data_IF_373272018979
#
_entry.id   IF_373272018979
#
_cell.length_a   1.000
_cell.length_b   1.000
_cell.length_c   1.000
_cell.angle_alpha   90.00
_cell.angle_beta   90.00
_cell.angle_gamma   90.00
#
_symmetry.space_group_name_H-M   'P 1'
#
loop_
_entity.id
_entity.type
_entity.pdbx_description
1 polymer ?
#
# COMPACT_ATOMS: atom_id res chain seq x y z
N UNK A 1 -10.62 33.77 14.63
CA UNK A 1 -10.67 34.20 13.47
C UNK A 1 -10.88 33.61 12.24
N UNK A 2 -11.62 34.25 11.38
CA UNK A 2 -12.36 33.69 9.87
C UNK A 2 -11.70 33.79 8.64
N UNK A 3 -11.24 32.79 8.76
CA UNK A 3 -10.50 32.52 7.59
C UNK A 3 -11.38 32.92 6.28
N UNK A 4 -11.07 33.36 5.43
CA UNK A 4 -11.83 34.13 3.95
C UNK A 4 -12.04 33.25 3.15
N UNK A 5 -13.52 32.84 2.91
CA UNK A 5 -14.25 32.38 2.33
C UNK A 5 -13.18 31.34 0.71
N UNK A 6 -12.30 32.32 0.81
CA UNK A 6 -11.49 32.13 -0.94
C UNK A 6 -10.34 30.96 -0.49
N UNK A 7 -9.99 31.12 0.95
CA UNK A 7 -9.10 30.25 1.25
C UNK A 7 -9.06 29.22 1.71
N UNK A 8 -10.35 28.75 1.97
CA UNK A 8 -10.95 27.16 2.50
C UNK A 8 -11.01 26.65 0.88
N UNK A 9 -11.27 27.42 0.00
CA UNK A 9 -11.98 26.63 -1.15
C UNK A 9 -10.41 26.01 -1.96
N UNK A 10 -9.91 26.78 -2.15
CA UNK A 10 -7.90 26.53 -2.15
C UNK A 10 -7.50 25.84 -1.48
N UNK A 11 -7.69 25.71 -0.18
CA UNK A 11 -7.37 24.45 0.62
C UNK A 11 -8.00 23.42 0.27
N UNK A 12 -9.00 23.01 0.38
CA UNK A 12 -10.03 22.02 -0.49
C UNK A 12 -9.21 21.57 -2.19
N UNK A 13 -9.11 22.52 -2.89
CA UNK A 13 -8.71 21.71 -3.89
C UNK A 13 -7.58 21.09 -3.67
N UNK A 14 -6.46 22.22 -3.53
CA UNK A 14 -4.65 21.58 -3.11
C UNK A 14 -4.82 20.06 -2.15
N UNK A 15 -6.03 20.22 -1.38
CA UNK A 15 -5.73 18.84 -0.48
C UNK A 15 -6.89 17.52 -1.18
N UNK A 16 -7.40 17.83 -2.49
CA UNK A 16 -8.22 16.96 -3.22
C UNK A 16 -6.89 16.28 -3.88
N UNK A 17 -6.30 17.31 -4.72
CA UNK A 17 -4.98 17.24 -5.75
C UNK A 17 -4.42 16.11 -4.96
N UNK A 18 -3.73 16.22 -3.90
CA UNK A 18 -3.03 15.67 -2.60
C UNK A 18 -3.51 14.35 -2.51
N UNK A 19 -4.83 14.70 -2.02
CA UNK A 19 -5.31 12.78 -2.15
C UNK A 19 -5.38 11.82 -3.64
N UNK A 20 -5.67 12.55 -4.50
CA UNK A 20 -5.65 11.92 -5.68
C UNK A 20 -4.88 11.37 -6.27
N UNK A 21 -3.06 11.88 -5.98
CA UNK A 21 -1.88 11.75 -6.13
C UNK A 21 -1.27 10.60 -5.22
N UNK A 22 -1.72 10.70 -3.88
CA UNK A 22 -1.02 9.55 -3.15
C UNK A 22 -2.28 8.45 -3.54
N UNK A 23 -3.71 8.42 -3.78
CA UNK A 23 -4.08 7.24 -4.21
C UNK A 23 -3.94 6.41 -5.00
N UNK A 24 -3.83 7.15 -6.41
CA UNK A 24 -2.89 6.37 -7.56
C UNK A 24 -1.61 6.18 -7.38
N UNK A 25 -0.36 6.90 -6.72
CA UNK A 25 0.62 6.34 -6.52
C UNK A 25 0.42 4.81 -5.52
N UNK A 26 -0.44 4.83 -4.50
CA UNK A 26 -0.55 3.30 -4.08
C UNK A 26 -1.13 2.57 -4.84
N UNK A 27 -1.94 2.84 -5.93
CA UNK A 27 -2.61 1.97 -6.36
C UNK A 27 -1.73 1.48 -7.53
N UNK A 28 -0.96 2.19 -8.16
CA UNK A 28 0.45 1.73 -8.90
C UNK A 28 1.32 1.19 -8.51
N UNK A 29 1.43 1.27 -7.07
CA UNK A 29 2.46 0.74 -6.80
C UNK A 29 2.09 -1.24 -5.92
N UNK A 30 0.87 -1.16 -5.87
CA UNK A 30 0.47 -2.64 -5.35
C UNK A 30 -0.45 -3.04 -6.95
N UNK A 31 -0.75 -2.75 -7.94
CA UNK A 31 -1.24 -3.18 -9.47
C UNK A 31 0.69 -3.56 -9.83
N UNK A 32 1.24 -2.75 -9.68
CA UNK A 32 2.35 -3.44 -10.87
C UNK A 32 3.38 -4.61 -9.79
N UNK A 33 3.39 -4.23 -8.33
CA UNK A 33 4.17 -5.56 -7.55
C UNK A 33 3.28 -6.80 -7.64
N UNK A 34 1.93 -6.72 -7.64
CA UNK A 34 1.00 -7.84 -7.73
C UNK A 34 1.50 -8.33 -9.59
N UNK A 35 1.36 -7.77 -10.46
CA UNK A 35 1.67 -8.80 -11.27
C UNK A 35 2.67 -9.21 -11.78
N UNK A 36 3.70 -8.85 -11.42
CA UNK A 36 5.18 -9.67 -11.22
C UNK A 36 5.21 -10.93 -10.72
N UNK A 37 4.39 -11.13 -9.52
CA UNK A 37 4.45 -12.01 -8.81
C UNK A 37 3.51 -13.08 -8.99
N UNK A 38 2.31 -12.21 -9.92
CA UNK A 38 1.19 -13.24 -10.11
C UNK A 38 1.86 -14.33 -12.03
N UNK A 39 2.82 -13.48 -12.36
CA UNK A 39 3.57 -13.77 -13.44
C UNK A 39 4.37 -15.12 -12.82
N UNK A 40 5.34 -14.45 -11.95
CA UNK A 40 6.29 -15.93 -11.14
C UNK A 40 5.87 -16.49 -10.19
N UNK A 41 4.84 -16.85 -9.93
CA UNK A 41 4.35 -17.48 -8.46
C UNK A 41 5.44 -18.55 -7.53
N UNK A 42 6.06 -19.50 -8.46
CA UNK A 42 7.24 -19.72 -7.73
C UNK A 42 8.42 -19.33 -7.41
N UNK A 43 8.87 -18.14 -8.12
CA UNK A 43 9.97 -17.34 -7.19
C UNK A 43 9.50 -16.37 -5.97
N UNK A 44 7.84 -16.13 -6.33
CA UNK A 44 7.61 -15.47 -4.86
C UNK A 44 7.28 -16.80 -3.64
N UNK A 45 7.00 -17.74 -4.33
CA UNK A 45 6.97 -18.66 -2.85
C UNK A 45 8.28 -19.34 -2.20
N UNK A 46 9.36 -18.74 -3.29
CA UNK A 46 11.05 -18.92 -2.77
C UNK A 46 11.19 -17.82 -2.00
N UNK A 47 11.00 -16.51 -2.56
CA UNK A 47 10.72 -15.29 -1.81
C UNK A 47 10.50 -15.70 -0.34
N UNK A 48 9.34 -15.59 -0.09
CA UNK A 48 8.72 -16.16 1.06
C UNK A 48 9.30 -17.10 1.99
N UNK A 49 9.74 -18.12 1.51
CA UNK A 49 10.80 -19.28 2.43
C UNK A 49 12.37 -18.91 2.80
N UNK A 50 12.04 -17.52 2.33
CA UNK A 50 13.87 -17.23 2.41
C UNK A 50 13.65 -16.35 3.56
N UNK A 51 12.65 -15.93 4.36
CA UNK A 51 12.17 -15.49 5.62
C UNK A 51 12.26 -16.37 6.56
N UNK A 52 11.92 -17.78 6.02
CA UNK A 52 12.03 -18.50 7.36
C UNK A 52 11.43 -18.43 8.47
N UNK A 53 9.92 -17.67 8.23
CA UNK A 53 8.73 -17.46 9.39
C UNK A 53 7.97 -17.84 9.03
N UNK A 54 7.43 -18.60 7.84
CA UNK A 54 6.52 -19.69 7.86
C UNK A 54 6.92 -20.79 7.13
N UNK A 55 5.59 -21.75 7.55
CA UNK A 55 6.23 -23.51 7.06
C UNK A 55 5.85 -23.31 5.83
N UNK A 56 6.33 -24.40 5.37
CA UNK A 56 6.96 -24.33 3.59
C UNK A 56 5.25 -24.78 3.11
N UNK A 57 4.16 -25.34 3.49
CA UNK A 57 2.61 -25.43 3.05
C UNK A 57 2.46 -23.83 2.71
N UNK A 58 2.44 -23.59 3.89
CA UNK A 58 1.60 -22.05 3.70
C UNK A 58 2.44 -20.66 2.91
N UNK A 59 3.83 -20.90 2.36
CA UNK A 59 4.78 -20.28 1.43
C UNK A 59 3.79 -20.42 0.33
N UNK A 60 3.63 -21.33 -0.28
CA UNK A 60 2.69 -21.98 -1.77
C UNK A 60 1.60 -21.05 -1.78
N UNK A 61 0.53 -21.31 -0.21
CA UNK A 61 -0.33 -20.49 -0.47
C UNK A 61 -0.72 -19.40 -0.47
N UNK A 62 0.60 -18.49 0.14
CA UNK A 62 0.57 -16.99 0.34
C UNK A 62 0.90 -16.36 -0.80
N UNK A 63 1.74 -16.94 -1.84
CA UNK A 63 2.15 -17.05 -2.90
C UNK A 63 0.99 -16.71 -4.19
N UNK A 64 0.17 -17.74 -3.80
CA UNK A 64 -0.91 -17.97 -4.69
C UNK A 64 -2.45 -16.85 -5.05
N UNK A 65 -2.13 -16.51 -3.22
CA UNK A 65 -3.18 -15.87 -2.63
C UNK A 65 -2.90 -13.94 -2.87
N UNK A 66 -2.31 -13.52 -2.00
CA UNK A 66 -1.66 -12.69 -2.20
C UNK A 66 -1.51 -11.15 -2.67
N UNK A 67 -1.16 -11.89 -4.03
CA UNK A 67 -0.93 -10.90 -5.37
C UNK A 67 -2.28 -10.54 -5.61
N UNK A 68 -2.91 -11.21 -5.87
CA UNK A 68 -4.24 -10.94 -6.11
C UNK A 68 -5.08 -10.54 -5.37
N UNK A 69 -4.79 -10.23 -3.96
CA UNK A 69 -5.96 -9.48 -3.13
C UNK A 69 -5.22 -8.02 -3.33
N UNK A 70 -3.76 -8.03 -3.51
CA UNK A 70 -3.02 -6.87 -4.10
C UNK A 70 -3.72 -6.21 -5.07
N UNK A 71 -3.64 -7.08 -5.97
CA UNK A 71 -4.23 -6.39 -7.26
C UNK A 71 -5.48 -6.29 -7.25
N UNK A 72 -6.53 -6.91 -6.50
CA UNK A 72 -7.87 -6.49 -6.24
C UNK A 72 -7.76 -4.86 -5.44
N UNK A 73 -7.50 -5.29 -4.53
CA UNK A 73 -6.99 -3.71 -3.41
C UNK A 73 -6.63 -2.13 -4.21
N UNK A 74 -5.84 -2.19 -5.11
CA UNK A 74 -5.66 -1.40 -5.71
C UNK A 74 -6.47 -1.21 -6.97
N UNK A 75 -6.84 -1.56 -7.57
CA UNK A 75 -7.90 -1.92 -8.66
C UNK A 75 -9.40 -1.25 -7.75
N UNK A 76 -9.51 -1.88 -6.85
CA UNK A 76 -11.07 -0.93 -6.29
C UNK A 76 -10.25 0.35 -5.54
N UNK A 77 -9.33 0.96 -4.97
CA UNK A 77 -8.82 2.32 -4.48
C UNK A 77 -8.82 3.14 -6.06
N UNK A 78 -9.27 2.76 -7.30
CA UNK A 78 -8.64 3.64 -8.20
C UNK A 78 -10.45 4.15 -8.45
N UNK A 79 -11.08 2.85 -8.16
CA UNK A 79 -12.34 2.73 -8.38
C UNK A 79 -13.25 3.98 -7.54
N UNK A 80 -12.40 3.43 -5.92
CA UNK A 80 -13.12 4.53 -4.59
C UNK A 80 -12.86 6.04 -5.36
N UNK A 81 -11.40 5.93 -5.78
CA UNK A 81 -11.05 7.47 -5.70
C UNK A 81 -12.18 8.17 -6.97
N UNK A 82 -12.55 7.29 -8.16
CA UNK A 82 -13.19 8.14 -8.88
C UNK A 82 -14.78 8.30 -8.34
N UNK A 83 -15.23 7.48 -7.56
CA UNK A 83 -16.48 7.57 -6.89
C UNK A 83 -16.41 8.70 -6.25
N UNK A 84 -15.05 8.94 -5.09
CA UNK A 84 -14.88 10.01 -4.25
C UNK A 84 -15.26 11.03 -4.77
N UNK A 85 -14.86 11.34 -6.58
CA UNK A 85 -14.62 12.81 -6.76
C UNK A 85 -15.81 12.68 -7.70
N UNK A 86 -16.76 12.06 -7.69
CA UNK A 86 -18.62 12.36 -8.01
C UNK A 86 -19.36 11.83 -6.92
N UNK A 87 -19.31 12.11 -5.96
CA UNK A 87 -20.08 12.68 -4.25
C UNK A 87 -20.12 11.15 -3.63
N UNK A 88 -19.73 11.08 -2.16
CA UNK A 88 -19.65 10.32 -1.33
C UNK A 88 -19.84 9.22 -1.20
N UNK A 89 -19.09 8.69 -1.82
CA UNK A 89 -18.47 7.00 -1.62
C UNK A 89 -17.35 6.98 -0.31
N UNK A 90 -17.89 6.08 0.72
CA UNK A 90 -16.83 5.64 1.67
C UNK A 90 -16.28 4.10 1.09
N UNK A 91 -16.29 3.82 -0.26
CA UNK A 91 -15.94 2.86 -1.00
C UNK A 91 -14.19 2.51 -0.65
N UNK A 92 -13.82 3.86 -0.83
CA UNK A 92 -12.07 3.69 -0.87
C UNK A 92 -11.77 3.35 0.66
N UNK A 93 -12.13 3.07 1.70
CA UNK A 93 -11.97 2.96 3.25
C UNK A 93 -11.14 1.35 3.24
N UNK A 94 -12.34 0.46 2.46
CA UNK A 94 -12.50 -0.99 2.72
C UNK A 94 -11.38 -1.72 2.37
N UNK A 95 -10.72 -1.05 0.62
CA UNK A 95 -9.54 -1.80 0.33
C UNK A 95 -8.24 -0.96 0.88
N UNK A 96 -8.43 0.12 1.15
CA UNK A 96 -7.45 0.66 1.70
C UNK A 96 -7.34 0.25 3.02
N UNK A 97 -7.64 -0.35 3.96
CA UNK A 97 -7.87 -0.62 5.36
C UNK A 97 -7.08 -2.01 5.06
N UNK A 98 -7.69 -2.69 4.08
CA UNK A 98 -7.16 -4.25 4.00
C UNK A 98 -5.54 -3.77 3.33
N UNK A 99 -5.08 -2.60 2.87
CA UNK A 99 -3.62 -2.42 2.50
C UNK A 99 -3.03 -2.12 3.39
N UNK A 100 -3.89 -1.48 4.50
CA UNK A 100 -2.74 -1.05 5.83
C UNK A 100 -2.80 -2.15 6.53
N UNK A 101 -3.50 -3.32 6.56
CA UNK A 101 -3.33 -4.95 7.34
C UNK A 101 -2.43 -5.86 6.97
N UNK A 102 -2.08 -5.30 5.41
CA UNK A 102 -0.96 -6.00 4.65
C UNK A 102 0.57 -5.44 4.83
N UNK A 103 0.45 -3.75 4.97
CA UNK A 103 2.11 -3.39 4.73
C UNK A 103 2.06 -3.42 6.32
N UNK A 104 1.18 -3.70 7.04
CA UNK A 104 1.16 -3.92 8.95
C UNK A 104 2.26 -5.10 8.72
N UNK A 105 1.62 -5.99 8.21
CA UNK A 105 2.45 -7.37 8.23
C UNK A 105 3.81 -7.38 7.36
N UNK A 106 3.94 -6.89 6.37
CA UNK A 106 4.68 -6.62 5.70
C UNK A 106 6.28 -6.23 6.66
N UNK A 107 5.65 -5.25 7.15
CA UNK A 107 6.74 -4.22 7.94
C UNK A 107 6.87 -5.07 9.49
N UNK A 108 6.32 -5.81 9.55
CA UNK A 108 6.45 -6.78 11.18
C UNK A 108 7.48 -7.80 10.50
N UNK A 109 7.42 -8.86 9.16
CA UNK A 109 8.32 -9.52 8.37
C UNK A 109 9.40 -8.98 8.32
N UNK A 110 9.36 -7.75 7.63
CA UNK A 110 10.84 -7.29 7.27
C UNK A 110 11.53 -6.90 8.78
N UNK A 111 11.22 -6.11 9.86
CA UNK A 111 11.69 -6.09 10.57
C UNK A 111 12.30 -7.41 11.46
N UNK A 112 11.98 -8.80 11.45
CA UNK A 112 12.23 -9.78 12.01
C UNK A 112 13.55 -10.04 10.81
N UNK A 113 13.41 -9.88 9.81
CA UNK A 113 14.34 -9.79 9.16
C UNK A 113 15.51 -9.39 8.97
N UNK A 114 15.35 -7.79 9.14
CA UNK A 114 16.87 -7.04 9.59
C UNK A 114 16.87 -7.25 10.63
N UNK A 115 16.32 -7.35 11.93
CA UNK A 115 17.16 -7.56 12.64
C UNK A 115 17.73 -9.20 13.21
N UNK A 116 17.65 -10.20 12.17
CA UNK A 116 18.40 -11.17 12.29
C UNK A 116 19.21 -11.56 11.23
N UNK A 117 19.76 -10.19 10.52
CA UNK A 117 20.57 -9.73 9.31
C UNK A 117 20.87 -10.54 8.31
N UNK A 118 19.71 -11.43 7.95
CA UNK A 118 19.35 -11.97 6.31
C UNK A 118 19.30 -11.11 5.47
N UNK A 119 20.28 -11.65 4.54
CA UNK A 119 21.30 -10.57 3.33
C UNK A 119 20.27 -11.35 2.14
N UNK A 120 18.97 -11.07 1.89
CA UNK A 120 17.91 -12.00 1.57
C UNK A 120 17.23 -11.07 0.24
N UNK A 121 17.26 -11.56 -0.79
CA UNK A 121 16.96 -10.52 -1.96
C UNK A 121 14.60 -10.93 -1.90
N UNK A 122 14.39 -9.98 -1.67
CA UNK A 122 12.98 -9.38 -1.35
C UNK A 122 12.14 -9.94 -1.72
N UNK A 123 12.21 -10.27 -3.31
CA UNK A 123 11.82 -10.16 -4.48
C UNK A 123 10.03 -9.30 -4.86
N UNK A 124 10.19 -8.50 -4.08
CA UNK A 124 9.12 -7.79 -3.73
C UNK A 124 9.05 -6.31 -4.57
N UNK A 125 9.81 -6.36 -5.01
CA UNK A 125 9.79 -4.72 -6.37
C UNK A 125 9.11 -4.81 -8.04
N UNK A 126 9.27 -3.72 -8.27
CA UNK A 126 9.10 -3.49 -9.60
C UNK A 126 10.75 -3.11 -9.79
N UNK A 127 11.61 -3.27 -9.48
CA UNK A 127 13.01 -3.27 -9.90
C UNK A 127 13.86 -4.56 -10.05
N UNK A 128 14.18 -4.87 -11.33
CA UNK A 128 14.96 -6.27 -11.25
C UNK A 128 16.24 -6.43 -10.30
N UNK A 129 16.51 -4.75 -9.91
CA UNK A 129 17.73 -4.61 -8.87
C UNK A 129 17.57 -5.71 -7.36
N UNK A 130 18.22 -6.28 -6.99
CA UNK A 130 18.64 -6.89 -5.35
C UNK A 130 18.55 -5.66 -5.00
N UNK A 131 17.05 -5.75 -4.01
CA UNK A 131 16.59 -4.76 -2.74
C UNK A 131 16.81 -5.24 -1.65
N UNK A 132 17.69 -4.73 -0.16
CA UNK A 132 18.13 -5.16 0.41
C UNK A 132 17.03 -5.26 1.46
N UNK A 133 16.30 -6.22 2.29
CA UNK A 133 15.14 -5.74 3.55
C UNK A 133 15.24 -4.84 4.06
N UNK A 134 16.44 -3.93 4.17
CA UNK A 134 15.76 -2.69 4.69
C UNK A 134 15.37 -1.73 3.58
N UNK A 135 16.15 -1.54 2.67
CA UNK A 135 15.55 -0.60 1.83
C UNK A 135 13.59 -0.75 1.82
N UNK A 136 13.37 -2.13 0.96
CA UNK A 136 12.00 -2.67 1.05
C UNK A 136 10.96 -2.35 2.76
N UNK A 137 11.61 -2.33 3.80
CA UNK A 137 11.13 -1.70 5.64
C UNK A 137 10.52 -0.10 4.85
N UNK A 138 11.74 0.33 4.98
CA UNK A 138 11.43 2.24 4.19
C UNK A 138 10.66 2.28 3.53
N UNK A 139 10.56 1.58 2.59
CA UNK A 139 9.55 1.84 1.36
C UNK A 139 8.41 1.63 1.89
N UNK A 140 7.78 0.19 2.67
CA UNK A 140 6.63 0.19 3.35
C UNK A 140 6.51 0.92 4.43
N UNK A 141 7.01 1.14 5.13
CA UNK A 141 6.57 2.57 6.03
C UNK A 141 6.33 3.55 5.37
N UNK A 142 7.11 3.72 4.44
CA UNK A 142 6.32 4.91 3.54
C UNK A 142 4.96 5.05 3.21
N UNK A 143 4.57 3.84 2.37
CA UNK A 143 3.43 3.48 2.31
C UNK A 143 2.62 3.34 3.03
N UNK A 144 2.37 2.97 4.23
CA UNK A 144 2.07 3.51 5.47
C UNK A 144 1.47 4.21 5.65
N UNK A 145 1.95 5.20 5.76
CA UNK A 145 2.07 7.20 6.35
C UNK A 145 1.44 7.41 5.11
N UNK A 146 1.33 7.17 3.66
CA UNK A 146 0.03 7.34 2.57
C UNK A 146 -1.13 7.03 2.92
N UNK A 147 -1.29 5.65 3.43
CA UNK A 147 -2.40 5.08 3.44
C UNK A 147 -3.11 5.89 4.32
N UNK A 148 -2.61 6.05 5.88
CA UNK A 148 -2.73 6.65 6.66
C UNK A 148 -3.43 8.09 6.51
N UNK A 149 -2.51 8.70 5.71
CA UNK A 149 -2.78 9.86 4.94
C UNK A 149 -4.99 9.69 4.54
N UNK A 150 -4.64 8.39 3.47
CA UNK A 150 -6.12 8.59 2.86
C UNK A 150 -6.83 8.63 3.83
N UNK A 151 -6.50 7.27 5.20
CA UNK A 151 -7.72 7.30 5.50
C UNK A 151 -8.44 8.23 7.07
N UNK A 152 -7.30 8.96 7.15
CA UNK A 152 -7.74 10.40 7.67
C UNK A 152 -8.56 11.32 6.87
N UNK A 153 -8.43 11.31 6.01
CA UNK A 153 -9.34 12.36 4.61
C UNK A 153 -10.10 13.12 5.48
N UNK A 154 -11.35 12.24 5.92
CA UNK A 154 -12.36 13.45 6.49
C UNK A 154 -12.39 13.63 7.39
N UNK A 155 -11.40 12.99 7.94
CA UNK A 155 -11.21 14.00 9.68
C UNK A 155 -9.99 15.15 9.82
N UNK A 156 -9.47 15.29 8.63
CA UNK A 156 -8.41 16.39 7.93
C UNK A 156 -9.15 17.54 7.54
N UNK A 157 -10.45 17.33 6.71
CA UNK A 157 -11.36 17.70 5.62
C UNK A 157 -12.04 18.62 6.85
N UNK A 158 -12.96 17.99 7.95
CA UNK A 158 -13.61 18.39 8.46
C UNK A 158 -12.93 19.75 9.50
N UNK A 159 -11.86 19.34 9.88
CA UNK A 159 -10.57 20.39 10.29
C UNK A 159 -10.73 22.03 9.79
N UNK A 160 -11.00 21.57 8.10
CA UNK A 160 -10.72 23.09 7.64
C UNK A 160 -12.16 23.47 7.47
N UNK A 161 -13.26 22.82 7.91
CA UNK A 161 -14.33 23.25 7.50
C UNK A 161 -14.89 23.86 8.59
#
# INVERSE_FOLDING_TARGET
MGFYPSTKIMYRIVFNILLSFSSIYIAYTFIFASLDKIVNPANFAKDISNYEITPYWMNNLVALTLPWIELICGILIVLGLLLFINKKSNFIDIPNNIIILMLLWFVFILSIAVYKGLDIDCGCGISEDKTTPMQRLIEDIYLLLITFFIKFRIKILSFFE
#
